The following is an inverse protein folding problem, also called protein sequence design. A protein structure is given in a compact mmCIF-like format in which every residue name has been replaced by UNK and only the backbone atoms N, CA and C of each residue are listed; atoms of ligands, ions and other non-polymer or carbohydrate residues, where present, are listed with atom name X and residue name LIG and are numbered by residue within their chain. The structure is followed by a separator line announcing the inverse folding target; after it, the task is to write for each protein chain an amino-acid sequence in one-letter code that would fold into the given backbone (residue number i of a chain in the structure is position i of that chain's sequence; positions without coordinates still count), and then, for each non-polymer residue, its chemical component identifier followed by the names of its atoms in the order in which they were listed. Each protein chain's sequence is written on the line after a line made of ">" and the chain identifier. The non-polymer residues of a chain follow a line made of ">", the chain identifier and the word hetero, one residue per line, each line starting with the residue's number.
data_IF_523129461948
#
_entry.id   IF_523129461948
#
_cell.length_a   1.000
_cell.length_b   1.000
_cell.length_c   1.000
_cell.angle_alpha   90.00
_cell.angle_beta   90.00
_cell.angle_gamma   90.00
#
_symmetry.space_group_name_H-M   'P 1'
#
loop_
_entity.id
_entity.type
_entity.pdbx_description
1 polymer ?
#
# COMPACT_ATOMS: atom_id res chain seq x y z
N UNK A 1 -13.43 -6.51 2.10
CA UNK A 1 -12.22 -7.20 1.44
C UNK A 1 -11.11 -7.27 2.57
N UNK A 2 -10.06 -8.14 2.40
CA UNK A 2 -9.39 -8.42 3.46
C UNK A 2 -8.69 -7.73 3.49
N UNK A 3 -7.66 -6.51 2.58
CA UNK A 3 -7.13 -5.56 2.96
C UNK A 3 -7.68 -4.59 4.37
N UNK A 4 -9.05 -4.19 4.06
CA UNK A 4 -10.02 -3.71 4.70
C UNK A 4 -9.99 -3.95 6.68
N UNK A 5 -10.23 -5.28 6.52
CA UNK A 5 -10.10 -6.22 7.31
C UNK A 5 -8.52 -5.88 8.44
N UNK A 6 -7.72 -6.28 8.09
CA UNK A 6 -6.02 -6.21 8.37
C UNK A 6 -6.05 -4.78 8.45
N UNK A 7 -6.59 -4.02 8.02
CA UNK A 7 -5.88 -2.22 8.55
C UNK A 7 -6.91 -2.08 9.85
N UNK A 8 -8.04 -2.62 9.83
CA UNK A 8 -9.02 -2.11 11.17
C UNK A 8 -8.49 -2.78 12.20
N UNK A 9 -7.48 -4.21 12.07
CA UNK A 9 -7.34 -5.10 13.09
C UNK A 9 -5.95 -4.11 13.20
N UNK A 10 -5.12 -4.03 12.33
CA UNK A 10 -3.82 -2.95 12.83
C UNK A 10 -3.88 -1.57 13.72
N UNK A 11 -5.60 -1.07 13.61
CA UNK A 11 -5.52 0.09 13.96
C UNK A 11 -5.91 0.00 15.58
N UNK A 12 -6.97 -0.97 15.39
CA UNK A 12 -7.22 -2.09 17.01
C UNK A 12 -6.18 -2.49 17.56
N UNK A 13 -4.57 -2.79 17.24
CA UNK A 13 -4.25 -2.95 18.25
C UNK A 13 -3.05 -1.66 18.45
N UNK A 14 -3.57 -0.67 18.69
CA UNK A 14 -2.63 0.48 18.78
C UNK A 14 -1.82 0.82 17.75
N UNK A 15 -2.13 0.55 16.19
CA UNK A 15 -1.34 1.36 15.75
C UNK A 15 -1.63 2.26 14.78
N UNK A 16 -0.74 3.22 14.70
CA UNK A 16 -1.29 4.72 14.02
C UNK A 16 -1.41 5.27 12.88
N UNK A 17 -0.71 4.69 11.90
CA UNK A 17 -0.15 4.95 10.62
C UNK A 17 0.41 3.26 9.74
N UNK A 18 -0.08 3.40 9.00
CA UNK A 18 -0.28 2.04 8.25
C UNK A 18 0.29 2.17 6.88
N UNK A 19 1.15 1.46 6.39
CA UNK A 19 2.38 1.88 5.16
C UNK A 19 1.96 0.76 3.92
N UNK A 20 1.30 1.09 3.07
CA UNK A 20 1.47 -0.29 2.10
C UNK A 20 2.26 0.29 0.49
N UNK A 21 2.92 -0.94 0.07
CA UNK A 21 3.41 -0.55 -1.26
C UNK A 21 3.03 -1.78 -2.27
N UNK A 22 2.59 -1.26 -3.98
CA UNK A 22 2.42 -2.12 -4.73
C UNK A 22 3.36 -1.72 -5.70
N UNK A 23 3.53 -2.36 -7.01
CA UNK A 23 4.01 -2.43 -8.27
C UNK A 23 3.20 -1.48 -9.07
N UNK A 24 3.76 -0.40 -9.92
CA UNK A 24 3.22 0.63 -9.92
C UNK A 24 2.07 0.17 -11.65
N UNK A 25 2.51 -1.09 -11.67
CA UNK A 25 1.84 -1.94 -13.30
C UNK A 25 0.78 -2.49 -12.74
N UNK A 26 0.73 -2.67 -10.94
CA UNK A 26 -0.65 -3.57 -10.67
C UNK A 26 -1.67 -2.84 -10.31
N UNK A 27 -2.65 -2.40 -11.22
CA UNK A 27 -3.38 -1.43 -10.86
C UNK A 27 -4.51 -2.09 -9.96
N UNK A 28 -4.59 -3.72 -10.00
CA UNK A 28 -5.69 -4.04 -9.01
C UNK A 28 -5.23 -3.64 -7.29
N UNK A 29 -3.59 -4.05 -6.95
CA UNK A 29 -3.67 -3.72 -5.76
C UNK A 29 -3.89 -1.82 -5.48
N UNK A 30 -3.49 -1.13 -6.51
CA UNK A 30 -3.44 -0.13 -6.29
C UNK A 30 -4.91 0.36 -6.01
N UNK A 31 -5.81 0.24 -6.41
CA UNK A 31 -7.39 0.65 -6.28
C UNK A 31 -7.48 -0.30 -5.06
N UNK A 32 -7.26 -1.38 -4.64
CA UNK A 32 -7.54 -1.77 -3.14
C UNK A 32 -7.30 -0.88 -1.99
N UNK A 33 -5.95 -0.28 -2.30
CA UNK A 33 -5.52 0.88 -1.62
C UNK A 33 -6.15 2.38 -1.53
N UNK A 34 -6.66 2.53 -2.37
CA UNK A 34 -7.17 3.26 -2.76
C UNK A 34 -9.01 3.22 -2.30
N UNK A 35 -9.22 2.33 -2.31
CA UNK A 35 -11.00 1.52 -1.74
C UNK A 35 -10.37 1.93 -0.10
N UNK A 36 -9.74 1.11 0.50
CA UNK A 36 -9.40 1.16 1.46
C UNK A 36 -9.35 2.68 2.27
N UNK A 37 -8.91 3.87 1.66
CA UNK A 37 -8.73 5.24 2.21
C UNK A 37 -7.66 5.61 2.28
N UNK A 38 -6.23 4.57 1.95
CA UNK A 38 -5.35 5.10 1.73
C UNK A 38 -4.85 6.49 0.62
N UNK A 39 -3.54 7.03 1.54
CA UNK A 39 -3.90 8.06 0.13
C UNK A 39 -2.26 8.02 -0.40
N UNK A 40 -1.96 8.63 -1.23
CA UNK A 40 -0.18 8.15 -2.32
C UNK A 40 0.07 9.32 -1.28
N UNK A 41 1.76 8.50 -1.08
CA UNK A 41 3.08 9.57 -0.62
C UNK A 41 3.68 9.57 -1.74
N UNK A 42 4.63 10.89 -1.30
CA UNK A 42 5.54 10.44 -2.35
C UNK A 42 6.87 9.96 -1.79
N UNK A 43 6.69 8.88 -2.05
CA UNK A 43 8.04 7.72 -1.09
C UNK A 43 7.82 6.78 -2.82
N UNK A 44 8.59 6.13 -3.28
CA UNK A 44 8.71 5.20 -4.89
C UNK A 44 10.20 5.00 -4.37
N UNK A 45 10.37 3.50 -4.65
CA UNK A 45 11.45 2.20 -4.95
C UNK A 45 11.43 1.62 -6.25
N UNK A 46 12.84 1.41 -6.15
CA UNK A 46 12.90 0.37 -7.94
C UNK A 46 13.19 -0.59 -7.43
N UNK A 47 12.48 -1.92 -7.57
CA UNK A 47 13.18 -3.00 -7.06
C UNK A 47 12.99 -4.06 -8.53
N UNK A 48 14.92 -4.57 -8.60
CA UNK A 48 14.94 -5.19 -9.64
C UNK A 48 14.39 -7.01 -9.18
N UNK A 49 13.55 -6.96 -9.82
CA UNK A 49 12.78 -8.40 -9.92
C UNK A 49 12.30 -9.49 -11.38
N UNK A 50 13.32 -10.49 -11.03
CA UNK A 50 12.94 -11.39 -12.74
C UNK A 50 13.85 -10.36 -13.53
N UNK A 51 15.05 -9.58 -13.34
CA UNK A 51 15.86 -9.47 -14.49
C UNK A 51 15.25 -7.94 -15.14
N UNK A 52 14.10 -7.30 -14.10
CA UNK A 52 13.31 -6.09 -14.81
C UNK A 52 13.64 -5.21 -14.04
N UNK A 53 13.44 -3.93 -13.80
CA UNK A 53 13.36 -2.88 -12.86
C UNK A 53 12.05 -2.40 -12.39
N UNK A 54 11.01 -2.50 -11.79
CA UNK A 54 9.79 -2.45 -11.27
C UNK A 54 9.79 -1.18 -10.25
N UNK A 55 8.66 -0.49 -10.82
CA UNK A 55 8.52 0.81 -9.62
C UNK A 55 7.44 0.45 -8.72
N UNK A 56 7.84 0.87 -7.12
CA UNK A 56 6.76 0.70 -6.52
C UNK A 56 6.29 1.87 -5.88
N UNK A 57 4.87 1.92 -5.79
CA UNK A 57 4.47 3.42 -5.56
C UNK A 57 3.95 3.03 -3.74
N UNK A 58 3.54 4.38 -3.19
CA UNK A 58 3.58 3.54 -1.38
C UNK A 58 2.03 4.66 -0.99
N UNK A 59 1.25 4.05 -0.68
CA UNK A 59 0.32 4.31 -0.04
C UNK A 59 -0.28 4.17 1.33
N UNK A 60 -0.66 5.09 2.03
CA UNK A 60 -0.45 5.27 3.65
C UNK A 60 -1.74 5.82 4.25
N UNK A 61 -2.12 5.38 5.58
CA UNK A 61 -3.42 5.83 6.23
C UNK A 61 -2.90 5.59 7.43
N UNK A 62 -3.52 6.93 8.11
CA UNK A 62 -3.61 7.57 9.62
C UNK A 62 -4.57 7.70 10.61
N UNK A 63 -4.87 7.28 11.81
CA UNK A 63 -5.80 7.78 12.32
C UNK A 63 -4.94 7.95 13.77
#
# INVERSE_FOLDING_TARGET
>A
EAVTYAIEDLFSRGYTKITAGAFEENPASIRVMQKSGMQLIEKTEEIDYRGKIHHCIFYAIER
#
